data_IF_729354475123
#
_entry.id   IF_729354475123
#
_cell.length_a   1.000
_cell.length_b   1.000
_cell.length_c   1.000
_cell.angle_alpha   90.00
_cell.angle_beta   90.00
_cell.angle_gamma   90.00
#
_symmetry.space_group_name_H-M   'P 1'
#
loop_
_entity.id
_entity.type
_entity.pdbx_description
1 polymer ?
#
# COMPACT_ATOMS: atom_id res chain seq x y z
N UNK A 1 10.15 15.78 -17.59
CA UNK A 1 9.75 15.54 -15.95
C UNK A 1 8.79 14.56 -15.75
N UNK A 2 9.21 14.19 -14.31
CA UNK A 2 7.97 12.65 -13.97
C UNK A 2 6.93 14.05 -13.27
N UNK A 3 5.52 13.51 -13.95
CA UNK A 3 4.82 14.18 -13.69
C UNK A 3 3.71 13.40 -12.58
N UNK A 4 4.21 12.89 -11.30
CA UNK A 4 3.88 12.28 -10.45
C UNK A 4 4.51 12.60 -9.02
N UNK A 5 3.63 12.01 -7.81
CA UNK A 5 3.92 12.59 -6.79
C UNK A 5 3.81 11.45 -5.88
N UNK A 6 4.45 11.29 -4.62
CA UNK A 6 3.96 10.15 -3.81
C UNK A 6 3.07 10.48 -2.80
N UNK A 7 1.64 9.96 -2.50
CA UNK A 7 0.92 10.55 -1.34
C UNK A 7 0.73 9.40 -0.14
N UNK A 8 0.80 9.91 0.49
CA UNK A 8 0.36 8.68 2.06
C UNK A 8 -1.46 8.41 2.25
N UNK A 9 -1.60 6.79 2.47
CA UNK A 9 -3.15 6.95 2.65
C UNK A 9 -3.45 7.60 3.51
N UNK A 10 -2.32 7.34 4.52
CA UNK A 10 -2.76 7.94 5.62
C UNK A 10 -3.13 9.24 5.68
N UNK A 11 -2.31 10.26 4.90
CA UNK A 11 -2.63 12.08 4.43
C UNK A 11 -4.14 11.56 3.72
N UNK A 12 -4.54 10.84 2.88
CA UNK A 12 -5.66 10.72 2.27
C UNK A 12 -7.10 10.78 3.33
N UNK A 13 -6.86 9.72 4.05
CA UNK A 13 -7.57 9.48 5.33
C UNK A 13 -7.96 10.88 6.28
N UNK A 14 -6.78 11.79 6.45
CA UNK A 14 -7.00 12.54 7.23
C UNK A 14 -7.46 13.95 6.97
N UNK A 15 -6.88 14.09 5.58
CA UNK A 15 -7.73 15.25 4.78
C UNK A 15 -9.19 14.61 4.40
N UNK A 16 -9.54 13.93 3.72
CA UNK A 16 -11.01 13.72 3.21
C UNK A 16 -12.09 13.45 4.18
N UNK A 17 -11.61 12.62 5.53
CA UNK A 17 -12.48 12.31 6.51
C UNK A 17 -13.65 11.12 6.42
N UNK A 18 -13.72 10.61 5.09
CA UNK A 18 -14.93 9.79 4.59
C UNK A 18 -14.48 8.62 3.91
N UNK A 19 -14.46 7.73 4.49
CA UNK A 19 -13.49 5.75 4.36
C UNK A 19 -14.28 5.40 3.06
N UNK A 20 -15.97 5.60 2.81
CA UNK A 20 -16.63 4.87 1.52
C UNK A 20 -15.90 5.87 0.31
N UNK A 21 -16.14 6.96 0.35
CA UNK A 21 -16.02 7.99 -0.40
C UNK A 21 -13.93 7.47 -1.14
N UNK A 22 -13.04 7.91 -0.05
CA UNK A 22 -11.80 7.14 -0.66
C UNK A 22 -11.70 5.78 -1.09
N UNK A 23 -12.55 4.86 -0.76
CA UNK A 23 -12.56 3.33 -1.31
C UNK A 23 -13.22 3.47 -3.04
N UNK A 24 -13.96 3.92 -2.40
CA UNK A 24 -14.88 3.57 -4.33
C UNK A 24 -14.69 5.16 -5.07
N UNK A 25 -13.96 6.13 -4.02
CA UNK A 25 -13.60 7.06 -5.81
C UNK A 25 -12.27 7.59 -5.95
N UNK A 26 -11.47 6.67 -4.94
CA UNK A 26 -9.81 7.20 -5.23
C UNK A 26 -9.44 5.27 -5.47
N UNK A 27 -9.39 4.53 -4.27
CA UNK A 27 -8.67 3.56 -4.37
C UNK A 27 -9.16 2.69 -5.44
N UNK A 28 -10.74 2.32 -5.56
CA UNK A 28 -11.00 1.66 -7.09
C UNK A 28 -10.82 1.90 -8.14
N UNK A 29 -10.33 3.42 -8.25
CA UNK A 29 -10.14 3.65 -9.21
C UNK A 29 -8.27 3.09 -9.92
N UNK A 30 -7.80 2.02 -8.95
CA UNK A 30 -6.27 1.78 -9.64
C UNK A 30 -6.57 0.30 -10.12
N UNK A 31 -6.57 -0.12 -11.22
CA UNK A 31 -6.29 -1.44 -12.19
C UNK A 31 -4.98 -1.94 -11.90
N UNK A 32 -4.87 -2.77 -11.72
CA UNK A 32 -3.71 -4.34 -11.79
C UNK A 32 -3.62 -4.69 -13.66
N UNK A 33 -2.35 -5.12 -13.67
CA UNK A 33 -2.92 -5.31 -15.03
C UNK A 33 -3.45 -7.13 -15.11
N UNK A 34 -4.14 -7.46 -14.30
CA UNK A 34 -4.88 -8.82 -13.96
C UNK A 34 -5.39 -8.71 -12.70
N UNK A 35 -6.76 -8.91 -12.77
CA UNK A 35 -7.04 -8.86 -11.59
C UNK A 35 -6.91 -9.56 -10.42
N UNK A 36 -6.29 -9.53 -9.30
CA UNK A 36 -5.19 -10.45 -8.41
C UNK A 36 -5.42 -10.17 -7.01
N UNK A 37 -4.79 -10.32 -6.28
CA UNK A 37 -4.53 -9.74 -4.64
C UNK A 37 -3.79 -8.82 -4.40
N UNK A 38 -3.82 -8.15 -5.39
CA UNK A 38 -2.87 -6.84 -4.99
C UNK A 38 -3.77 -5.61 -5.37
N UNK A 39 -4.85 -5.59 -6.57
CA UNK A 39 -5.69 -4.86 -6.76
C UNK A 39 -6.92 -5.25 -5.57
N UNK A 40 -7.37 -6.31 -5.37
CA UNK A 40 -7.85 -6.82 -3.61
C UNK A 40 -7.42 -5.63 -2.49
N UNK A 41 -6.38 -5.70 -2.48
CA UNK A 41 -5.60 -5.54 -1.16
C UNK A 41 -5.78 -3.81 -0.99
N UNK A 42 -5.64 -3.04 -2.07
CA UNK A 42 -5.86 -1.64 -2.36
C UNK A 42 -7.19 -1.36 -2.05
N UNK A 43 -7.82 -1.99 -2.84
CA UNK A 43 -9.63 -1.63 -3.03
C UNK A 43 -10.05 -2.05 -1.77
N UNK A 44 -9.98 -2.98 -1.01
CA UNK A 44 -10.75 -3.76 0.32
C UNK A 44 -9.92 -3.75 1.49
N UNK A 45 -8.51 -3.90 1.57
CA UNK A 45 -7.89 -4.11 2.92
C UNK A 45 -7.11 -2.81 3.33
N UNK A 46 -6.22 -2.17 2.43
CA UNK A 46 -5.47 -1.02 2.70
C UNK A 46 -5.83 -0.10 3.54
N UNK A 47 -6.96 0.02 3.67
CA UNK A 47 -7.67 1.90 4.58
C UNK A 47 -7.58 0.97 6.38
N UNK A 48 -8.25 -0.16 6.06
CA UNK A 48 -7.90 -1.30 7.22
C UNK A 48 -6.62 -1.38 8.11
N UNK A 49 -5.46 -1.97 7.42
CA UNK A 49 -4.74 -1.85 7.26
C UNK A 49 -3.63 -0.82 8.05
N UNK A 50 -3.84 0.64 7.51
CA UNK A 50 -3.73 1.76 7.57
C UNK A 50 -3.76 2.28 9.15
N UNK A 51 -5.02 2.13 9.30
CA UNK A 51 -5.68 2.30 10.91
C UNK A 51 -5.43 1.96 11.73
N UNK A 52 -5.10 0.22 11.57
CA UNK A 52 -4.40 -0.75 12.70
C UNK A 52 -2.96 -1.06 12.84
N UNK A 53 -2.51 -0.32 11.72
CA UNK A 53 -0.90 0.50 12.19
C UNK A 53 -0.47 -1.19 11.43
N UNK A 54 -1.42 -2.08 10.89
CA UNK A 54 -0.21 -3.26 10.20
C UNK A 54 0.71 -2.80 9.22
N UNK A 55 0.11 -1.76 8.25
CA UNK A 55 0.93 -1.27 7.15
C UNK A 55 0.94 0.03 6.84
N UNK A 56 1.87 0.62 6.29
CA UNK A 56 1.71 1.96 5.97
C UNK A 56 1.69 1.80 4.49
N UNK A 57 0.78 2.08 3.67
CA UNK A 57 0.12 2.15 2.26
C UNK A 57 0.60 3.28 1.49
N UNK A 58 1.62 3.92 0.69
CA UNK A 58 1.31 4.77 -0.30
C UNK A 58 1.15 4.79 -2.25
N UNK A 59 0.32 5.74 -2.28
CA UNK A 59 -0.22 6.03 -3.64
C UNK A 59 0.68 6.71 -3.98
N UNK A 60 1.33 6.05 -5.85
CA UNK A 60 1.81 7.15 -7.19
C UNK A 60 0.82 7.47 -7.85
N UNK A 61 0.25 8.98 -7.27
CA UNK A 61 -0.14 9.75 -7.94
C UNK A 61 0.02 10.66 -9.65
N UNK A 62 -0.38 10.24 -10.48
CA UNK A 62 -0.03 11.57 -11.72
C UNK A 62 -1.06 13.01 -11.39
N UNK A 63 -0.18 14.01 -11.43
CA UNK A 63 -0.46 15.25 -10.96
C UNK A 63 -1.22 16.20 -11.62
N UNK A 64 -1.67 15.71 -13.14
CA UNK A 64 -2.32 16.33 -14.35
C UNK A 64 -3.37 15.72 -14.08
N UNK A 65 -4.03 13.96 -14.19
CA UNK A 65 -4.75 13.67 -14.63
C UNK A 65 -5.29 13.20 -13.07
N UNK A 66 -4.79 12.84 -12.16
CA UNK A 66 -4.97 12.63 -10.59
C UNK A 66 -5.22 11.28 -10.57
N UNK A 67 -5.04 10.64 -11.42
CA UNK A 67 -4.95 9.50 -11.40
C UNK A 67 -3.89 8.40 -10.60
N UNK A 68 -4.33 6.97 -10.28
CA UNK A 68 -3.40 6.30 -9.19
C UNK A 68 -2.49 5.38 -10.81
N UNK A 69 -1.50 5.72 -10.76
CA UNK A 69 -0.51 5.05 -11.46
C UNK A 69 0.23 3.76 -10.96
N UNK A 70 -0.11 3.49 -9.44
CA UNK A 70 1.05 2.09 -8.75
C UNK A 70 0.29 3.09 -6.93
N UNK A 71 0.81 2.17 -6.19
CA UNK A 71 0.78 2.04 -5.13
C UNK A 71 2.56 1.01 -4.41
N UNK A 72 2.73 1.07 -3.81
CA UNK A 72 3.00 0.17 -2.41
C UNK A 72 2.85 0.66 -0.74
N UNK A 73 3.43 -0.35 -0.33
CA UNK A 73 2.71 -0.96 1.31
C UNK A 73 4.03 -1.68 1.81
N UNK A 74 4.33 -0.96 3.03
CA UNK A 74 5.61 -1.54 3.77
C UNK A 74 5.00 -2.00 4.75
N UNK A 75 5.05 -3.36 5.77
CA UNK A 75 4.31 -3.82 6.86
C UNK A 75 5.32 -4.33 7.64
N UNK A 76 5.82 -4.41 8.64
CA UNK A 76 6.95 -4.73 9.65
C UNK A 76 6.08 -6.40 9.78
N UNK A 77 7.07 -7.03 9.46
CA UNK A 77 6.92 -8.53 10.01
C UNK A 77 8.56 -8.44 10.61
N UNK A 78 8.45 -9.24 11.79
CA UNK A 78 9.87 -10.22 12.27
C UNK A 78 10.33 -11.29 11.69
N UNK A 79 11.38 -11.32 11.00
CA UNK A 79 11.96 -12.62 10.54
C UNK A 79 12.46 -13.49 11.58
N UNK A 80 11.57 -14.69 12.40
CA UNK A 80 12.24 -16.04 13.39
C UNK A 80 12.84 -16.71 12.16
N UNK A 81 13.53 -16.90 13.19
CA UNK A 81 14.91 -18.10 12.03
C UNK A 81 15.27 -19.12 13.31
N UNK A 82 14.78 -20.14 13.21
CA UNK A 82 15.37 -20.88 14.01
C UNK A 82 16.69 -20.90 13.97
N UNK A 83 17.39 -21.82 15.30
CA UNK A 83 18.80 -21.60 15.52
C UNK A 83 19.59 -22.24 14.64
N UNK A 84 19.16 -23.40 14.05
CA UNK A 84 19.53 -24.49 13.10
C UNK A 84 19.58 -23.76 11.84
N UNK A 85 18.73 -22.97 11.37
CA UNK A 85 18.91 -22.41 9.81
C UNK A 85 19.99 -21.24 10.24
N UNK A 86 19.67 -20.58 11.52
CA UNK A 86 20.44 -19.73 11.71
C UNK A 86 22.57 -19.60 11.35
N UNK A 87 22.50 -21.12 12.21
CA UNK A 87 24.00 -21.81 12.24
C UNK A 87 24.73 -22.30 10.95
N UNK A 88 23.28 -22.20 10.22
CA UNK A 88 23.70 -23.20 8.56
C UNK A 88 23.62 -21.41 7.52
N UNK A 89 23.09 -20.78 7.71
CA UNK A 89 23.46 -19.19 7.52
C UNK A 89 24.36 -17.96 7.56
N UNK A 90 25.14 -18.84 8.23
CA UNK A 90 26.23 -17.68 9.48
C UNK A 90 27.34 -18.30 9.13
N UNK A 91 27.60 -19.36 8.40
CA UNK A 91 29.07 -20.08 7.85
C UNK A 91 28.92 -19.07 6.68
N UNK A 92 29.91 -17.85 6.95
CA UNK A 92 29.98 -17.41 5.86
C UNK A 92 31.92 -17.55 6.20
#
# INVERSE_FOLDING_TARGET
>A
MKNNRIISLQDIIADIKDEEYIKEKILKQFKSRDRNSIEDFLHNKAINFEKSSLSATHLIRNDKSGEILGYFTFANKSLIIEKENFLNLSKT
#
